data_IF_622733387583
#
_entry.id   IF_622733387583
#
_cell.length_a   1.000
_cell.length_b   1.000
_cell.length_c   1.000
_cell.angle_alpha   90.00
_cell.angle_beta   90.00
_cell.angle_gamma   90.00
#
_symmetry.space_group_name_H-M   'P 1'
#
loop_
_entity.id
_entity.type
_entity.pdbx_description
1 polymer ?
#
# COMPACT_ATOMS: atom_id res chain seq x y z
N UNK A 1 -1.44 -5.78 -13.43
CA UNK A 1 -3.01 -5.57 -12.16
C UNK A 1 -2.41 -4.61 -11.29
N UNK A 2 -3.39 -3.44 -11.20
CA UNK A 2 -3.35 -2.76 -9.74
C UNK A 2 -4.08 -3.00 -8.95
N UNK A 3 -3.34 -3.51 -7.70
CA UNK A 3 -4.49 -3.66 -6.42
C UNK A 3 -3.98 -2.16 -5.68
N UNK A 4 -4.94 -1.96 -4.87
CA UNK A 4 -5.19 -1.13 -3.85
C UNK A 4 -4.80 -1.57 -2.45
N UNK A 5 -3.88 -1.53 -2.00
CA UNK A 5 -3.62 -1.62 -0.55
C UNK A 5 -4.51 -1.33 0.42
N UNK A 6 -5.21 -0.49 0.33
CA UNK A 6 -6.35 -0.49 1.05
C UNK A 6 -7.69 -1.10 0.73
N UNK A 7 -7.99 -1.28 -0.48
CA UNK A 7 -8.80 -2.53 -0.90
C UNK A 7 -8.46 -3.46 -0.41
N UNK A 8 -7.30 -4.14 -0.03
CA UNK A 8 -7.07 -5.49 -0.30
C UNK A 8 -7.16 -5.65 1.46
N UNK A 9 -7.02 -4.70 2.23
CA UNK A 9 -6.98 -4.25 3.58
C UNK A 9 -8.96 -4.42 4.62
N UNK A 10 -9.64 -4.50 3.12
CA UNK A 10 -11.15 -4.19 3.41
C UNK A 10 -11.76 -5.81 3.39
N UNK A 11 -10.58 -6.75 3.03
CA UNK A 11 -11.40 -8.14 3.23
C UNK A 11 -10.30 -9.11 3.88
N UNK A 12 -9.35 -8.71 4.11
CA UNK A 12 -8.30 -9.29 5.17
C UNK A 12 -7.60 -8.68 5.84
N UNK A 13 -7.30 -8.58 7.68
CA UNK A 13 -6.26 -8.29 7.88
C UNK A 13 -5.06 -8.09 7.41
N UNK A 14 -4.36 -6.70 7.43
CA UNK A 14 -3.23 -6.91 6.59
C UNK A 14 -2.63 -6.05 8.03
N UNK A 15 -1.67 -6.57 8.58
CA UNK A 15 -0.29 -6.11 9.84
C UNK A 15 0.58 -5.44 9.11
N UNK A 16 1.35 -6.08 8.13
CA UNK A 16 2.42 -5.59 7.31
C UNK A 16 2.77 -4.59 6.89
N UNK A 17 3.63 -4.15 6.22
CA UNK A 17 3.99 -3.30 5.19
C UNK A 17 3.51 -3.52 3.57
N UNK A 18 3.48 -2.37 2.82
CA UNK A 18 2.76 -2.52 1.67
C UNK A 18 4.22 -3.73 0.75
N UNK A 19 5.32 -3.53 1.13
CA UNK A 19 6.70 -4.31 0.51
C UNK A 19 6.52 -5.58 1.01
N UNK A 20 6.01 -6.14 2.13
CA UNK A 20 6.35 -7.01 2.63
C UNK A 20 5.20 -8.11 2.55
N UNK A 21 3.67 -7.27 2.04
CA UNK A 21 2.28 -7.79 1.45
C UNK A 21 2.66 -8.15 -0.04
N UNK A 22 3.72 -7.26 -0.66
CA UNK A 22 3.86 -7.64 -2.35
C UNK A 22 4.98 -8.85 -2.48
N UNK A 23 5.72 -9.10 -1.44
CA UNK A 23 6.42 -10.50 -1.58
C UNK A 23 5.23 -11.77 -1.08
N UNK A 24 4.70 -11.57 -0.12
CA UNK A 24 3.99 -12.80 0.36
C UNK A 24 3.42 -12.56 -0.97
N UNK A 25 2.67 -12.23 -1.63
CA UNK A 25 1.52 -11.73 -3.19
C UNK A 25 2.62 -12.92 -3.68
N UNK A 26 3.77 -12.57 -4.34
CA UNK A 26 5.12 -12.67 -4.96
C UNK A 26 5.02 -14.51 -4.57
N UNK A 27 5.03 -14.78 -4.04
CA UNK A 27 5.61 -16.24 -2.96
C UNK A 27 4.48 -17.09 -3.07
N UNK A 28 3.20 -16.22 -3.41
CA UNK A 28 2.01 -17.12 -3.41
C UNK A 28 1.42 -17.26 -4.78
N UNK A 29 2.28 -17.11 -5.96
CA UNK A 29 1.92 -16.85 -7.28
C UNK A 29 1.31 -15.71 -8.08
N UNK A 30 1.12 -14.62 -7.10
CA UNK A 30 0.68 -13.49 -7.60
C UNK A 30 1.93 -12.40 -7.66
N UNK A 31 2.40 -12.03 -8.92
CA UNK A 31 3.88 -11.17 -9.18
C UNK A 31 3.74 -10.03 -8.93
N UNK A 32 3.76 -9.09 -7.97
CA UNK A 32 4.13 -8.07 -8.05
C UNK A 32 5.13 -7.18 -8.77
N UNK A 33 5.38 -6.32 -9.61
CA UNK A 33 6.34 -5.70 -10.31
C UNK A 33 7.22 -4.71 -9.33
N UNK A 34 5.62 -3.44 -9.03
CA UNK A 34 5.64 -2.43 -8.70
C UNK A 34 4.97 -1.72 -7.40
N UNK A 35 5.27 -0.97 -6.31
CA UNK A 35 4.78 -0.34 -5.29
C UNK A 35 4.77 0.82 -5.57
N UNK A 36 3.11 1.66 -5.95
CA UNK A 36 3.16 3.28 -5.93
C UNK A 36 2.32 3.42 -4.82
N UNK A 37 3.09 4.53 -4.29
CA UNK A 37 2.35 5.65 -2.89
C UNK A 37 2.05 6.30 -3.82
N UNK A 38 0.70 6.55 -3.82
CA UNK A 38 -1.08 7.50 -3.85
C UNK A 38 -1.38 8.36 -2.71
N UNK A 39 -0.80 9.88 -3.17
CA UNK A 39 -1.30 10.57 -2.26
C UNK A 39 -2.76 11.28 -3.07
N UNK A 40 -3.60 11.30 -2.07
CA UNK A 40 -5.20 12.01 -2.18
C UNK A 40 -4.94 13.86 -2.93
N UNK A 41 -3.89 14.32 -2.21
CA UNK A 41 -3.56 15.80 -2.66
C UNK A 41 -1.91 15.41 -2.41
N UNK A 42 -1.34 15.54 -3.84
CA UNK A 42 0.37 16.33 -3.75
C UNK A 42 0.83 16.67 -2.79
N UNK A 43 1.38 16.35 -1.95
CA UNK A 43 2.36 17.09 -0.69
C UNK A 43 0.99 17.50 0.47
N UNK A 44 -0.24 16.62 0.39
CA UNK A 44 -1.32 17.09 1.79
C UNK A 44 -0.63 17.56 2.94
N UNK A 45 -0.53 17.21 4.06
CA UNK A 45 -0.02 17.97 5.21
C UNK A 45 1.26 17.68 5.58
N UNK A 46 2.27 17.59 4.60
CA UNK A 46 3.35 17.37 5.18
C UNK A 46 4.05 17.98 5.75
N UNK A 47 4.14 19.48 5.70
CA UNK A 47 3.97 20.84 6.25
C UNK A 47 3.67 21.04 7.70
N UNK A 48 2.39 20.85 7.89
CA UNK A 48 1.49 21.13 8.63
C UNK A 48 1.89 20.27 10.42
N UNK A 49 2.40 21.39 10.67
CA UNK A 49 3.01 21.12 12.53
C UNK A 49 1.40 21.83 13.51
N UNK A 50 0.91 20.89 13.90
CA UNK A 50 0.03 21.61 15.11
C UNK A 50 0.71 21.33 16.49
N UNK A 51 0.34 22.82 16.96
CA UNK A 51 0.92 22.94 18.44
C UNK A 51 0.53 23.04 19.55
#
# INVERSE_FOLDING_TARGET
MEISYKWLAQFIDLSETPEAVGQLLTATGLEVEHIDKIEAVPGGLASVVIG
#
